data_IF_181830360224
#
_entry.id   IF_181830360224
#
_cell.length_a   1.000
_cell.length_b   1.000
_cell.length_c   1.000
_cell.angle_alpha   90.00
_cell.angle_beta   90.00
_cell.angle_gamma   90.00
#
_symmetry.space_group_name_H-M   'P 1'
#
loop_
_entity.id
_entity.type
_entity.pdbx_description
1 polymer ?
#
# COMPACT_ATOMS: atom_id res chain seq x y z
N UNK A 1 1.60 -32.67 6.63
CA UNK A 1 0.88 -31.53 7.59
C UNK A 1 1.85 -30.20 7.06
N UNK A 2 1.03 -29.75 5.88
CA UNK A 2 1.41 -28.49 5.22
C UNK A 2 1.47 -27.08 6.31
N UNK A 3 2.48 -26.66 6.59
CA UNK A 3 2.68 -25.34 7.51
C UNK A 3 1.97 -24.75 6.43
N UNK A 4 1.19 -23.66 7.35
CA UNK A 4 0.40 -22.69 6.38
C UNK A 4 1.12 -21.56 6.37
N UNK A 5 1.45 -21.42 4.92
CA UNK A 5 2.44 -20.20 4.78
C UNK A 5 1.46 -19.14 4.83
N UNK A 6 1.96 -18.62 5.98
CA UNK A 6 1.46 -16.88 5.83
C UNK A 6 2.00 -15.92 4.57
N UNK A 7 1.13 -15.86 3.69
CA UNK A 7 1.60 -15.15 2.36
C UNK A 7 1.97 -13.43 2.61
N UNK A 8 3.23 -13.29 2.99
CA UNK A 8 3.94 -12.11 3.04
C UNK A 8 3.16 -11.87 1.38
N UNK A 9 2.42 -10.45 1.82
CA UNK A 9 1.73 -10.05 0.08
C UNK A 9 2.84 -9.91 -0.48
N UNK A 10 3.22 -10.42 -1.81
CA UNK A 10 3.54 -10.62 -2.89
C UNK A 10 3.76 -8.79 -3.65
N UNK A 11 4.70 -8.48 -3.54
CA UNK A 11 5.31 -7.39 -4.23
C UNK A 11 4.03 -6.95 -5.33
N UNK A 12 3.58 -5.75 -5.65
CA UNK A 12 3.05 -5.19 -6.63
C UNK A 12 3.64 -5.81 -8.03
N UNK A 13 3.02 -6.32 -8.99
CA UNK A 13 3.67 -7.21 -10.07
C UNK A 13 4.71 -5.46 -11.56
N UNK A 14 3.89 -4.17 -11.06
CA UNK A 14 4.70 -3.11 -11.62
C UNK A 14 5.82 -2.70 -10.91
N UNK A 15 6.06 -3.40 -9.56
CA UNK A 15 7.56 -3.16 -8.76
C UNK A 15 8.49 -3.75 -9.36
N UNK A 16 7.98 -5.08 -9.87
CA UNK A 16 8.96 -6.21 -10.45
C UNK A 16 9.38 -5.88 -11.19
N UNK A 17 10.55 -6.35 -11.64
CA UNK A 17 11.53 -6.38 -13.29
C UNK A 17 10.71 -7.52 -14.15
N UNK A 18 10.48 -7.19 -15.33
CA UNK A 18 9.62 -7.73 -16.09
C UNK A 18 10.58 -9.48 -16.00
N UNK A 19 11.80 -9.33 -15.98
CA UNK A 19 12.85 -10.70 -16.57
C UNK A 19 12.69 -11.72 -15.59
N UNK A 20 11.76 -11.32 -14.09
CA UNK A 20 11.63 -11.80 -12.88
C UNK A 20 9.85 -12.88 -13.14
N UNK A 21 9.39 -11.98 -13.98
CA UNK A 21 7.59 -11.75 -14.64
C UNK A 21 7.65 -13.66 -15.07
N UNK A 22 6.62 -14.49 -14.53
CA UNK A 22 6.58 -15.72 -15.23
C UNK A 22 6.56 -15.74 -16.62
N UNK A 23 7.20 -16.98 -17.44
CA UNK A 23 7.72 -17.04 -19.03
C UNK A 23 6.26 -17.14 -19.50
N UNK A 24 5.22 -17.61 -18.87
CA UNK A 24 3.72 -18.13 -19.65
C UNK A 24 3.11 -16.73 -20.13
N UNK A 25 2.60 -16.88 -21.01
CA UNK A 25 2.08 -16.13 -22.23
C UNK A 25 0.50 -15.74 -21.22
N UNK A 26 0.20 -16.69 -21.18
CA UNK A 26 -1.46 -17.10 -20.63
C UNK A 26 -1.36 -16.42 -19.24
N UNK A 27 -0.39 -16.60 -18.26
CA UNK A 27 -0.54 -16.22 -16.91
C UNK A 27 -0.05 -14.53 -16.63
N UNK A 28 0.77 -14.38 -17.76
CA UNK A 28 1.18 -12.58 -18.43
C UNK A 28 0.30 -12.00 -18.32
N UNK A 29 -0.92 -12.31 -19.47
CA UNK A 29 -2.19 -11.99 -19.66
C UNK A 29 -3.43 -11.55 -18.55
N UNK A 30 -3.03 -12.89 -17.47
CA UNK A 30 -4.06 -12.65 -16.15
C UNK A 30 -3.43 -11.51 -15.50
N UNK A 31 -1.87 -11.60 -15.62
CA UNK A 31 -1.89 -10.23 -14.75
C UNK A 31 -1.71 -9.13 -15.12
N UNK A 32 -1.60 -8.64 -16.75
CA UNK A 32 -1.69 -7.94 -16.68
C UNK A 32 -3.48 -7.29 -17.29
N UNK A 33 -4.17 -7.75 -17.33
CA UNK A 33 -5.57 -7.79 -17.38
C UNK A 33 -5.98 -6.88 -16.10
N UNK A 34 -5.50 -6.77 -15.06
CA UNK A 34 -5.54 -6.40 -13.88
C UNK A 34 -5.29 -5.21 -13.41
N UNK A 35 -4.02 -4.97 -14.42
CA UNK A 35 -3.67 -3.26 -13.99
C UNK A 35 -4.15 -2.28 -14.75
N UNK A 36 -4.19 -1.00 -14.32
CA UNK A 36 -5.06 0.09 -14.43
C UNK A 36 -3.69 1.60 -14.62
N UNK A 37 -3.70 2.27 -15.74
CA UNK A 37 -3.27 3.27 -16.25
C UNK A 37 -2.25 3.02 -15.92
N UNK A 38 -1.40 4.14 -15.42
CA UNK A 38 -0.12 4.79 -15.20
C UNK A 38 0.60 3.65 -13.78
N UNK A 39 -0.39 3.03 -13.28
CA UNK A 39 -0.09 2.81 -11.28
C UNK A 39 -0.01 1.21 -11.29
N UNK A 40 -0.12 0.61 -12.40
CA UNK A 40 -0.48 -1.05 -12.44
C UNK A 40 -1.33 -1.41 -11.87
N UNK A 41 -1.22 -2.56 -11.06
CA UNK A 41 -1.95 -3.38 -10.33
C UNK A 41 -1.97 -3.36 -8.73
N UNK A 42 -1.77 -1.77 -8.43
CA UNK A 42 -1.78 -1.27 -7.21
C UNK A 42 -3.96 -1.31 -6.78
N UNK A 43 -4.57 -2.53 -6.53
CA UNK A 43 -5.77 -2.56 -6.66
C UNK A 43 -6.11 -2.92 -5.36
N UNK A 44 -6.65 -2.33 -4.26
CA UNK A 44 -6.71 -2.85 -2.94
C UNK A 44 -8.38 -3.49 -3.32
N UNK A 45 -9.04 -4.69 -2.64
CA UNK A 45 -9.87 -4.71 -2.09
C UNK A 45 -10.49 -5.19 -0.78
N UNK A 46 -11.41 -4.69 -0.43
CA UNK A 46 -11.48 -5.12 0.96
C UNK A 46 -12.96 -5.14 1.46
N UNK A 47 -13.04 -6.41 2.10
CA UNK A 47 -13.95 -6.97 2.81
C UNK A 47 -14.59 -7.28 3.97
N UNK A 48 -15.64 -6.28 4.63
CA UNK A 48 -15.67 -6.81 5.89
C UNK A 48 -17.04 -7.49 6.58
N UNK A 49 -16.32 -8.22 7.56
CA UNK A 49 -17.50 -9.27 8.00
C UNK A 49 -18.15 -8.54 9.15
N UNK A 50 -19.00 -8.29 9.64
CA UNK A 50 -19.02 -7.76 10.79
C UNK A 50 -21.07 -7.67 10.91
N UNK A 51 -21.38 -7.78 12.24
CA UNK A 51 -22.78 -7.05 12.60
C UNK A 51 -22.98 -6.39 12.09
N UNK A 52 -24.34 -6.02 12.08
CA UNK A 52 -25.40 -4.85 12.10
C UNK A 52 -24.83 -3.70 10.26
N UNK A 53 -24.28 -4.35 9.71
CA UNK A 53 -23.68 -4.05 8.50
C UNK A 53 -24.92 -3.21 7.60
N UNK A 54 -26.18 -3.82 7.42
CA UNK A 54 -27.31 -3.15 7.21
C UNK A 54 -28.65 -2.33 8.23
N UNK A 55 -27.83 -2.43 9.10
CA UNK A 55 -28.41 -1.30 10.06
C UNK A 55 -27.72 -0.17 10.18
N UNK A 56 -26.70 0.30 9.38
CA UNK A 56 -26.12 1.51 8.90
C UNK A 56 -25.03 1.00 8.93
N UNK A 57 -24.12 0.44 9.66
CA UNK A 57 -22.83 -0.36 9.87
C UNK A 57 -21.96 -0.12 8.25
N UNK A 58 -22.60 -0.29 7.25
CA UNK A 58 -22.03 -0.08 5.83
C UNK A 58 -22.06 1.30 5.63
N UNK A 59 -22.59 2.12 5.93
CA UNK A 59 -22.98 3.61 5.67
C UNK A 59 -21.49 4.15 6.16
N UNK A 60 -21.45 4.10 7.77
CA UNK A 60 -20.23 4.29 8.71
C UNK A 60 -19.07 3.80 7.98
N UNK A 61 -18.62 2.95 7.40
CA UNK A 61 -17.42 2.01 6.99
C UNK A 61 -16.96 3.26 5.70
N UNK A 62 -18.37 3.19 4.87
CA UNK A 62 -18.03 4.03 3.52
C UNK A 62 -17.26 5.48 3.94
N UNK A 63 -18.38 6.30 5.03
CA UNK A 63 -18.21 7.18 5.43
C UNK A 63 -16.53 7.50 5.73
N UNK A 64 -16.41 6.46 6.94
CA UNK A 64 -14.84 6.51 6.97
C UNK A 64 -13.65 6.32 6.36
N UNK A 65 -13.79 5.46 5.60
CA UNK A 65 -13.14 5.65 4.37
C UNK A 65 -12.78 6.40 3.47
N UNK A 66 -14.55 6.64 3.02
CA UNK A 66 -14.25 8.40 1.75
C UNK A 66 -13.22 9.44 2.56
N UNK A 67 -13.35 9.46 3.66
CA UNK A 67 -12.59 10.24 4.85
C UNK A 67 -10.95 10.34 4.91
N UNK A 68 -10.55 8.95 4.21
CA UNK A 68 -9.48 8.83 4.09
C UNK A 68 -8.93 8.96 2.57
N UNK A 69 -9.61 9.20 1.56
CA UNK A 69 -9.15 9.46 0.26
C UNK A 69 -8.35 10.85 0.47
N UNK A 70 -7.55 10.80 -0.78
CA UNK A 70 -6.67 12.07 -0.93
C UNK A 70 -7.79 12.70 -1.57
N UNK A 71 -7.30 14.38 -1.53
CA UNK A 71 -7.81 15.17 -2.41
C UNK A 71 -7.29 15.55 -3.09
N UNK A 72 -7.72 16.15 -4.49
CA UNK A 72 -7.28 16.85 -5.77
C UNK A 72 -5.85 17.20 -5.44
N UNK A 73 -5.40 17.97 -4.41
CA UNK A 73 -3.91 18.42 -4.01
C UNK A 73 -3.47 17.42 -3.78
N UNK A 74 -3.56 16.79 -2.40
CA UNK A 74 -2.91 15.35 -2.10
C UNK A 74 -2.47 14.55 -3.43
N UNK A 75 -3.59 14.06 -4.01
CA UNK A 75 -3.02 12.95 -4.82
C UNK A 75 -2.52 13.32 -5.94
N UNK A 76 -2.23 14.91 -6.26
CA UNK A 76 -1.52 15.54 -7.50
C UNK A 76 -0.02 15.52 -6.57
N UNK A 77 0.82 16.05 -5.36
CA UNK A 77 1.56 15.49 -4.58
C UNK A 77 2.05 14.42 -4.11
N UNK A 78 1.48 13.65 -4.13
CA UNK A 78 1.15 11.74 -4.34
C UNK A 78 2.07 11.35 -6.12
N UNK A 79 1.56 12.35 -6.80
CA UNK A 79 2.14 11.72 -7.83
C UNK A 79 2.94 12.05 -8.65
N UNK A 80 3.25 13.37 -7.52
CA UNK A 80 5.14 14.41 -8.46
C UNK A 80 5.85 12.99 -7.32
N UNK A 81 5.24 12.89 -5.65
CA UNK A 81 6.32 11.88 -5.20
C UNK A 81 6.34 10.95 -5.86
N UNK A 82 5.78 10.08 -6.58
CA UNK A 82 6.01 8.82 -7.33
C UNK A 82 6.40 8.86 -8.90
N UNK A 83 6.91 10.08 -8.96
CA UNK A 83 7.62 10.09 -10.65
C UNK A 83 9.28 10.50 -10.01
N UNK A 84 9.45 10.73 -8.62
CA UNK A 84 10.86 11.36 -8.08
C UNK A 84 12.01 10.01 -8.42
N UNK A 85 12.93 10.36 -8.06
CA UNK A 85 14.07 9.63 -8.06
C UNK A 85 14.26 8.69 -6.29
N UNK A 86 13.43 9.62 -5.15
CA UNK A 86 13.47 9.21 -3.99
C UNK A 86 12.39 8.78 -3.57
N UNK A 87 11.64 8.01 -4.38
CA UNK A 87 9.69 7.57 -4.08
C UNK A 87 9.45 7.49 -2.43
N UNK A 88 10.45 7.24 -1.89
CA UNK A 88 10.04 6.76 -0.13
C UNK A 88 9.80 8.15 0.76
N UNK A 89 11.46 8.27 0.61
CA UNK A 89 12.14 9.71 1.37
C UNK A 89 10.32 10.90 0.67
N UNK A 90 10.29 11.04 0.06
CA UNK A 90 9.38 12.05 -0.49
C UNK A 90 7.90 11.68 -0.23
N UNK A 91 7.87 9.95 -0.12
CA UNK A 91 5.88 9.88 0.80
C UNK A 91 5.92 10.25 2.19
N UNK A 92 7.38 9.88 2.81
CA UNK A 92 7.11 9.90 4.24
C UNK A 92 7.27 11.27 4.80
N UNK A 93 7.69 12.38 3.55
CA UNK A 93 7.67 13.97 3.90
C UNK A 93 6.27 14.21 3.68
N UNK A 94 5.55 13.62 2.88
CA UNK A 94 4.46 14.17 2.69
C UNK A 94 3.39 13.88 3.32
N UNK A 95 3.15 12.67 3.63
CA UNK A 95 2.09 12.18 4.51
C UNK A 95 2.59 11.47 6.02
N UNK A 96 2.06 12.05 7.13
CA UNK A 96 2.33 11.86 8.71
C UNK A 96 1.91 10.21 8.57
N UNK A 97 2.75 9.19 8.52
CA UNK A 97 2.25 7.52 8.73
C UNK A 97 0.82 7.39 9.64
N UNK A 98 0.85 8.30 10.87
CA UNK A 98 -0.46 8.41 11.37
C UNK A 98 -0.12 7.86 13.16
N UNK A 99 1.21 7.08 13.14
CA UNK A 99 1.77 6.69 13.86
C UNK A 99 2.69 7.52 15.19
N UNK A 100 1.84 7.69 15.81
CA UNK A 100 3.10 8.43 16.86
C UNK A 100 3.90 7.59 17.34
N UNK A 101 5.08 7.54 17.96
CA UNK A 101 6.09 6.81 18.20
C UNK A 101 5.76 5.40 19.07
N UNK A 102 4.69 4.70 19.41
CA UNK A 102 4.17 3.66 19.80
C UNK A 102 4.50 2.59 19.55
N UNK A 103 6.00 3.02 19.35
CA UNK A 103 6.75 1.57 19.69
C UNK A 103 8.91 1.86 20.32
N UNK A 104 8.25 3.23 20.86
CA UNK A 104 9.86 3.66 21.44
C UNK A 104 9.96 2.72 23.25
N UNK A 105 8.89 2.12 23.23
CA UNK A 105 8.70 1.38 24.68
C UNK A 105 9.51 -0.14 24.82
N UNK A 106 9.80 -0.53 23.58
CA UNK A 106 10.38 -1.87 23.56
C UNK A 106 11.40 -2.33 23.08
N UNK A 107 12.34 -1.17 22.61
CA UNK A 107 13.43 -1.56 21.84
C UNK A 107 14.14 -3.02 22.28
N UNK A 108 13.95 -4.09 21.97
CA UNK A 108 15.64 -4.60 21.33
C UNK A 108 15.75 -4.84 19.95
N UNK A 109 15.82 -4.18 19.02
CA UNK A 109 17.09 -4.58 17.55
C UNK A 109 15.81 -3.91 16.77
N UNK A 110 15.67 -2.97 16.12
CA UNK A 110 15.23 -2.19 14.56
C UNK A 110 16.50 -0.97 14.52
N UNK A 111 17.27 -1.24 14.18
CA UNK A 111 18.34 0.17 13.81
C UNK A 111 18.19 1.05 12.66
N UNK A 112 16.62 2.08 12.94
CA UNK A 112 16.89 2.81 11.82
C UNK A 112 18.33 4.10 12.23
N UNK A 113 19.82 3.29 11.77
CA UNK A 113 20.69 3.81 11.89
C UNK A 113 20.33 4.78 10.35
N UNK A 114 20.79 6.26 10.23
CA UNK A 114 20.69 7.85 9.86
C UNK A 114 20.09 8.49 9.75
N UNK A 115 19.76 9.06 9.93
CA UNK A 115 21.09 10.66 10.84
C UNK A 115 20.49 11.93 10.47
N UNK A 116 19.76 12.19 11.32
CA UNK A 116 19.17 13.56 11.29
C UNK A 116 19.71 14.16 12.66
N UNK A 117 20.81 14.99 12.17
CA UNK A 117 20.84 16.75 12.29
C UNK A 117 21.43 17.74 11.60
N UNK A 118 21.60 18.74 11.23
CA UNK A 118 22.49 20.00 10.79
C UNK A 118 23.35 20.18 10.15
#
# INVERSE_FOLDING_TARGET
>A
MQYGEWSQADLWRCEVPEDEWPKDPETRKAITRDFDGKWGDRRQELVFIGQQMRKGGEERLRRALDACLLNDEEFRSWEEAMESDNVQERLDELFEDGFEDWLETSHEGHDHSDGHKH
#
